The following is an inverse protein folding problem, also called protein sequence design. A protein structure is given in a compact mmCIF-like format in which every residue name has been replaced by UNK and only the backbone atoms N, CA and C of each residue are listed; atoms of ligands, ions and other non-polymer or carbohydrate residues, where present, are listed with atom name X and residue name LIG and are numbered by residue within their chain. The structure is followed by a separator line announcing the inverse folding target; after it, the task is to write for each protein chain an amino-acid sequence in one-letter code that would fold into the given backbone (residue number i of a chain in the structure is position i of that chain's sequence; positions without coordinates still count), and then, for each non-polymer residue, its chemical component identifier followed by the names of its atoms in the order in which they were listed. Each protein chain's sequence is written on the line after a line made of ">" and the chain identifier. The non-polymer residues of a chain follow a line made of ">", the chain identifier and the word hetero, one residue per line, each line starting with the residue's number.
data_IF_134664638500
#
_entry.id   IF_134664638500
#
_cell.length_a   1.000
_cell.length_b   1.000
_cell.length_c   1.000
_cell.angle_alpha   90.00
_cell.angle_beta   90.00
_cell.angle_gamma   90.00
#
_symmetry.space_group_name_H-M   'P 1'
#
loop_
_entity.id
_entity.type
_entity.pdbx_description
1 polymer ?
#
# COMPACT_ATOMS: atom_id res chain seq x y z
N UNK A 1 11.49 2.60 -23.14
CA UNK A 1 11.36 2.19 -21.58
C UNK A 1 11.74 3.93 -21.25
N UNK A 2 12.66 4.41 -21.50
CA UNK A 2 13.47 5.67 -20.54
C UNK A 2 12.70 6.83 -20.85
N UNK A 3 12.27 7.04 -21.66
CA UNK A 3 11.60 8.10 -21.69
C UNK A 3 9.83 8.12 -21.33
N UNK A 4 9.23 7.30 -21.92
CA UNK A 4 7.87 6.67 -21.28
C UNK A 4 7.66 6.49 -19.98
N UNK A 5 8.31 5.92 -19.66
CA UNK A 5 8.16 5.46 -17.93
C UNK A 5 8.55 6.70 -17.10
N UNK A 6 9.25 7.63 -17.38
CA UNK A 6 8.59 8.92 -16.30
C UNK A 6 8.15 9.53 -16.52
N UNK A 7 7.47 9.84 -17.96
CA UNK A 7 6.69 10.82 -18.18
C UNK A 7 5.05 10.23 -17.96
N UNK A 8 5.01 8.77 -17.99
CA UNK A 8 4.09 8.07 -17.43
C UNK A 8 3.24 8.06 -16.20
N UNK A 9 4.63 8.17 -15.23
CA UNK A 9 4.89 8.19 -13.70
C UNK A 9 4.25 9.89 -13.00
N UNK A 10 4.51 10.83 -14.02
CA UNK A 10 4.21 11.94 -13.98
C UNK A 10 3.39 12.37 -13.93
N UNK A 11 3.04 12.20 -15.00
CA UNK A 11 1.59 12.63 -15.65
C UNK A 11 0.61 12.14 -14.76
N UNK A 12 0.57 10.84 -14.35
CA UNK A 12 -0.47 9.52 -13.49
C UNK A 12 -0.24 10.56 -12.61
N UNK A 13 1.31 10.97 -11.60
CA UNK A 13 0.83 11.19 -10.16
C UNK A 13 0.48 12.71 -10.22
N UNK A 14 0.44 13.54 -11.07
CA UNK A 14 -0.01 14.94 -10.95
C UNK A 14 -1.37 14.86 -11.31
N UNK A 15 -1.84 13.74 -12.62
CA UNK A 15 -3.71 13.26 -12.85
C UNK A 15 -3.93 13.06 -11.89
N UNK A 16 -3.80 12.18 -10.63
CA UNK A 16 -4.65 11.85 -9.85
C UNK A 16 -4.58 12.67 -8.64
N UNK A 17 -3.28 13.34 -8.56
CA UNK A 17 -3.46 14.30 -7.21
C UNK A 17 -4.09 15.50 -7.43
N UNK A 18 -4.36 16.08 -9.10
CA UNK A 18 -5.53 17.06 -9.53
C UNK A 18 -7.03 16.84 -8.91
N UNK A 19 -6.81 15.38 -10.07
CA UNK A 19 -8.30 14.56 -9.91
C UNK A 19 -9.12 14.53 -8.23
N UNK A 20 -8.34 13.55 -7.69
CA UNK A 20 -8.16 13.81 -5.84
C UNK A 20 -8.49 14.69 -5.48
N UNK A 21 -7.75 15.81 -5.59
CA UNK A 21 -8.11 17.57 -5.12
C UNK A 21 -9.62 18.09 -5.54
N UNK A 22 -9.72 17.79 -7.06
CA UNK A 22 -11.09 18.03 -7.03
C UNK A 22 -12.77 17.72 -6.68
N UNK A 23 -12.22 16.08 -6.57
CA UNK A 23 -13.03 15.18 -5.89
C UNK A 23 -13.52 15.33 -4.55
N UNK A 24 -12.28 15.30 -3.39
CA UNK A 24 -12.23 15.86 -2.55
C UNK A 24 -13.10 16.69 -1.96
N UNK A 25 -12.71 17.96 -2.83
CA UNK A 25 -13.28 19.43 -2.53
C UNK A 25 -14.46 19.24 -2.84
N UNK A 26 -14.62 18.54 -3.85
CA UNK A 26 -16.88 18.31 -4.51
C UNK A 26 -17.30 17.48 -3.21
N UNK A 27 -16.62 16.77 -2.98
CA UNK A 27 -17.24 16.01 -1.69
C UNK A 27 -17.75 16.98 -0.03
N UNK A 28 -16.86 17.58 0.42
CA UNK A 28 -16.51 18.65 1.50
C UNK A 28 -17.61 19.74 0.91
N UNK A 29 -18.06 20.58 -0.21
CA UNK A 29 -18.14 21.32 -0.35
C UNK A 29 -20.06 20.40 -0.29
N UNK A 30 -20.27 19.39 -0.72
CA UNK A 30 -21.59 19.16 -0.56
C UNK A 30 -22.47 18.89 1.11
N UNK A 31 -21.65 19.33 1.52
CA UNK A 31 -21.98 19.20 2.99
C UNK A 31 -22.34 20.39 3.57
N UNK A 32 -23.74 21.12 4.58
CA UNK A 32 -23.69 22.36 4.75
C UNK A 32 -22.99 23.18 5.24
N UNK A 33 -22.36 22.75 6.36
CA UNK A 33 -21.46 22.92 7.35
C UNK A 33 -20.37 21.72 7.50
N UNK A 34 -19.02 22.38 7.90
CA UNK A 34 -17.78 21.75 8.64
C UNK A 34 -18.33 20.67 9.84
N UNK A 35 -18.85 21.00 10.36
CA UNK A 35 -19.30 20.08 11.60
C UNK A 35 -20.29 19.23 11.62
N UNK A 36 -21.11 19.25 10.26
CA UNK A 36 -21.75 18.38 9.93
C UNK A 36 -21.28 17.42 8.86
N UNK A 37 -20.01 17.78 8.08
CA UNK A 37 -19.37 17.12 7.38
C UNK A 37 -18.45 16.18 8.25
N UNK A 38 -18.01 16.50 9.08
CA UNK A 38 -16.79 15.94 9.87
C UNK A 38 -17.46 15.02 10.81
N UNK A 39 -19.22 15.32 11.69
CA UNK A 39 -19.52 14.19 11.96
C UNK A 39 -20.13 12.89 10.94
N UNK A 40 -20.36 13.21 9.83
CA UNK A 40 -20.35 12.41 8.86
C UNK A 40 -19.25 11.38 8.35
N UNK A 41 -18.69 12.17 8.27
CA UNK A 41 -16.88 11.46 7.90
C UNK A 41 -16.61 10.20 8.93
N UNK A 42 -16.46 10.45 10.43
CA UNK A 42 -16.79 9.82 11.27
C UNK A 42 -17.57 8.90 11.68
N UNK A 43 -18.64 9.02 11.48
CA UNK A 43 -20.21 7.97 11.85
C UNK A 43 -20.82 7.14 10.97
N UNK A 44 -20.03 7.30 9.36
CA UNK A 44 -20.90 6.94 8.09
C UNK A 44 -19.85 7.27 7.20
N UNK A 45 -18.82 6.68 7.37
CA UNK A 45 -17.34 6.83 6.09
C UNK A 45 -18.08 6.18 4.79
N UNK A 46 -18.40 5.21 4.98
CA UNK A 46 -19.43 4.55 3.65
C UNK A 46 -20.31 5.51 2.87
N UNK A 47 -20.73 6.35 3.58
CA UNK A 47 -22.19 7.19 3.06
C UNK A 47 -21.64 8.51 3.44
N UNK A 48 -20.67 8.39 3.10
CA UNK A 48 -19.95 10.00 3.11
C UNK A 48 -19.80 10.08 1.75
N UNK A 49 -19.21 9.50 0.84
CA UNK A 49 -19.63 9.89 -0.22
C UNK A 49 -21.11 9.65 -1.34
N UNK A 50 -21.35 8.81 -1.06
CA UNK A 50 -22.54 8.15 -1.73
C UNK A 50 -23.94 8.79 -1.24
N UNK A 51 -24.26 9.45 -0.01
CA UNK A 51 -25.27 10.14 0.48
C UNK A 51 -25.35 11.41 -0.54
N UNK A 52 -24.23 12.14 -0.56
CA UNK A 52 -24.50 13.39 -1.85
C UNK A 52 -24.84 13.35 -3.05
N UNK A 53 -24.35 12.14 -3.55
CA UNK A 53 -24.59 11.87 -5.24
C UNK A 53 -26.00 11.29 -4.71
N UNK A 54 -26.49 10.57 -3.84
CA UNK A 54 -28.39 10.48 -3.60
C UNK A 54 -29.09 11.65 -3.76
N UNK A 55 -28.76 12.31 -3.25
CA UNK A 55 -29.10 14.02 -3.07
C UNK A 55 -29.39 14.86 -4.18
N UNK A 56 -28.00 14.96 -4.89
CA UNK A 56 -27.61 16.04 -5.82
C UNK A 56 -27.95 15.59 -7.15
N UNK A 57 -27.70 14.04 -7.03
CA UNK A 57 -27.86 13.30 -8.88
C UNK A 57 -29.26 12.66 -8.91
N UNK A 58 -29.10 12.05 -7.66
CA UNK A 58 -30.36 10.74 -7.56
C UNK A 58 -30.13 9.43 -7.33
N UNK A 59 -31.33 8.14 -7.31
CA UNK A 59 -30.97 7.05 -6.89
C UNK A 59 -30.06 6.32 -7.84
N UNK A 60 -30.63 6.42 -9.52
CA UNK A 60 -29.13 5.68 -10.39
C UNK A 60 -27.48 6.03 -10.10
N UNK A 61 -27.48 7.48 -9.72
CA UNK A 61 -26.21 7.97 -9.43
C UNK A 61 -25.71 6.98 -8.23
N UNK A 62 -26.45 6.70 -7.05
CA UNK A 62 -25.85 6.23 -6.19
C UNK A 62 -25.65 4.30 -6.56
N UNK A 63 -26.33 3.93 -7.28
CA UNK A 63 -26.03 2.98 -7.76
C UNK A 63 -24.81 2.73 -8.88
N UNK A 64 -24.82 3.66 -9.35
CA UNK A 64 -23.81 3.61 -10.69
C UNK A 64 -22.51 3.66 -9.03
N UNK A 65 -22.65 5.13 -8.23
CA UNK A 65 -20.93 4.99 -7.36
C UNK A 65 -21.22 3.54 -7.01
N UNK A 66 -22.52 3.04 -6.20
CA UNK A 66 -21.84 2.05 -5.53
C UNK A 66 -20.94 0.80 -6.37
N UNK A 67 -21.40 0.73 -7.84
CA UNK A 67 -21.50 -0.62 -8.69
C UNK A 67 -19.35 0.00 -8.95
N UNK A 68 -19.29 0.76 -8.77
CA UNK A 68 -17.77 1.70 -9.55
C UNK A 68 -17.11 1.40 -8.61
N UNK A 69 -17.13 1.39 -7.31
CA UNK A 69 -16.65 1.62 -5.71
C UNK A 69 -16.55 0.04 -5.77
N UNK A 70 -17.10 -0.88 -5.75
CA UNK A 70 -17.13 -2.35 -5.09
C UNK A 70 -16.05 -2.93 -6.64
N UNK A 71 -16.14 -2.12 -8.25
CA UNK A 71 -15.38 -2.56 -9.12
C UNK A 71 -14.01 -2.13 -9.03
N UNK A 72 -13.86 -1.02 -9.00
CA UNK A 72 -12.52 -0.54 -8.28
C UNK A 72 -11.93 -0.62 -7.30
N UNK A 73 -12.21 -1.32 -5.68
CA UNK A 73 -11.53 -1.93 -4.97
C UNK A 73 -11.19 -2.86 -5.08
N UNK A 74 -11.87 -4.18 -6.17
CA UNK A 74 -11.77 -5.36 -6.40
C UNK A 74 -10.47 -5.62 -7.19
N UNK A 75 -10.50 -3.99 -8.83
CA UNK A 75 -9.48 -4.14 -9.64
C UNK A 75 -8.06 -3.48 -8.83
N UNK A 76 -8.47 -3.10 -7.49
CA UNK A 76 -7.13 -2.71 -6.53
C UNK A 76 -6.69 -3.54 -6.02
N UNK A 77 -7.19 -4.39 -5.06
CA UNK A 77 -7.19 -5.77 -4.29
C UNK A 77 -6.54 -6.87 -5.28
N UNK A 78 -7.15 -6.97 -6.75
CA UNK A 78 -6.23 -7.82 -8.20
C UNK A 78 -4.86 -7.38 -8.47
N UNK A 79 -5.02 -5.84 -8.37
CA UNK A 79 -3.19 -5.49 -8.46
C UNK A 79 -2.28 -5.75 -7.64
N UNK A 80 -2.76 -5.26 -6.48
CA UNK A 80 -1.68 -5.48 -4.97
C UNK A 80 -1.87 -7.47 -5.12
N UNK A 81 -2.45 -8.14 -5.25
CA UNK A 81 -1.83 -9.64 -5.51
C UNK A 81 -1.32 -9.89 -6.78
N UNK A 82 -1.36 -9.72 -7.48
CA UNK A 82 -0.44 -9.85 -8.86
C UNK A 82 0.53 -9.49 -8.14
N UNK A 83 1.07 -7.76 -7.65
CA UNK A 83 2.31 -7.53 -7.54
C UNK A 83 2.98 -7.89 -6.37
N UNK A 84 2.56 -8.76 -5.33
CA UNK A 84 2.96 -9.21 -4.45
C UNK A 84 3.45 -10.80 -4.81
N UNK A 85 2.70 -11.33 -5.37
CA UNK A 85 2.96 -12.53 -5.75
C UNK A 85 4.13 -12.60 -7.09
N UNK A 86 4.22 -11.42 -7.75
CA UNK A 86 5.64 -10.93 -8.63
C UNK A 86 7.02 -11.25 -8.08
N UNK A 87 6.52 -9.99 -6.66
CA UNK A 87 7.40 -10.04 -5.71
C UNK A 87 8.05 -11.09 -5.24
N UNK A 88 7.42 -12.07 -4.57
CA UNK A 88 7.79 -13.30 -3.74
C UNK A 88 8.03 -14.00 -4.57
N UNK A 89 8.02 -13.95 -5.99
CA UNK A 89 8.55 -14.98 -7.11
C UNK A 89 9.78 -14.54 -7.26
N UNK A 90 9.76 -13.07 -7.27
CA UNK A 90 11.15 -12.77 -7.43
C UNK A 90 12.74 -13.22 -6.28
N UNK A 91 11.90 -13.08 -5.18
CA UNK A 91 12.96 -13.36 -3.87
C UNK A 91 13.11 -14.12 -4.09
N UNK A 92 12.05 -15.62 -4.17
CA UNK A 92 12.45 -16.72 -4.09
C UNK A 92 13.40 -17.23 -5.34
N UNK A 93 13.38 -16.49 -6.86
CA UNK A 93 14.51 -17.53 -7.40
C UNK A 93 15.92 -16.21 -7.48
N UNK A 94 15.96 -15.50 -6.17
CA UNK A 94 16.84 -15.10 -6.06
C UNK A 94 17.40 -15.83 -4.77
N UNK A 95 17.09 -16.81 -4.30
CA UNK A 95 17.34 -17.53 -3.32
C UNK A 95 17.09 -16.92 -1.98
N UNK A 96 16.31 -15.82 -1.61
CA UNK A 96 15.66 -15.05 -0.73
C UNK A 96 14.37 -15.84 -0.06
N UNK A 97 14.04 -16.57 -0.98
CA UNK A 97 12.87 -17.34 -0.22
C UNK A 97 13.02 -19.01 -0.77
N UNK A 98 12.19 -19.68 -0.46
CA UNK A 98 12.18 -21.47 -0.71
C UNK A 98 12.01 -21.56 -2.11
N UNK A 99 13.01 -22.16 -2.95
CA UNK A 99 12.91 -22.18 -4.68
C UNK A 99 12.00 -22.52 -4.98
N UNK A 100 11.05 -23.43 -4.27
CA UNK A 100 9.96 -24.07 -4.78
C UNK A 100 8.53 -22.78 -4.78
N UNK A 101 8.95 -21.50 -4.25
CA UNK A 101 8.07 -20.49 -4.53
C UNK A 101 8.09 -19.82 -5.59
N UNK A 102 9.87 -20.35 -6.43
CA UNK A 102 9.57 -19.72 -7.50
C UNK A 102 9.38 -20.32 -8.82
N UNK A 103 8.62 -21.18 -9.01
CA UNK A 103 7.71 -22.36 -10.17
C UNK A 103 7.00 -21.24 -10.26
N UNK A 104 6.92 -21.45 -11.65
CA UNK A 104 5.77 -20.68 -12.92
C UNK A 104 4.61 -21.83 -13.31
N UNK A 105 3.69 -21.79 -13.93
CA UNK A 105 2.43 -22.65 -14.50
C UNK A 105 2.98 -23.21 -15.70
N UNK A 106 3.80 -24.31 -16.12
CA UNK A 106 3.16 -24.99 -17.35
C UNK A 106 3.27 -24.18 -18.63
N UNK A 107 2.03 -23.92 -18.72
CA UNK A 107 0.93 -23.23 -19.69
C UNK A 107 1.35 -21.72 -19.48
N UNK A 108 0.81 -20.80 -18.42
CA UNK A 108 0.21 -19.98 -18.29
C UNK A 108 1.35 -18.88 -17.95
N UNK A 109 2.80 -19.59 -17.50
CA UNK A 109 4.12 -18.55 -17.16
C UNK A 109 3.85 -17.78 -15.86
N UNK A 110 2.46 -18.16 -15.22
CA UNK A 110 2.19 -17.26 -13.82
C UNK A 110 2.90 -18.03 -12.72
N UNK A 111 3.42 -16.99 -11.78
CA UNK A 111 3.38 -17.55 -10.29
C UNK A 111 2.85 -17.89 -9.67
N UNK A 112 1.82 -19.48 -10.01
CA UNK A 112 0.98 -19.56 -9.56
C UNK A 112 1.35 -19.75 -8.11
N UNK A 113 2.14 -20.40 -7.70
CA UNK A 113 2.56 -21.47 -6.22
C UNK A 113 2.98 -19.82 -5.23
N UNK A 114 3.63 -18.85 -5.81
CA UNK A 114 3.67 -17.64 -4.75
C UNK A 114 2.22 -16.57 -4.43
N UNK A 115 1.17 -16.89 -6.12
CA UNK A 115 0.16 -16.43 -5.82
C UNK A 115 -1.00 -16.97 -4.70
N UNK A 116 -0.62 -18.13 -4.81
CA UNK A 116 -1.85 -19.35 -3.76
C UNK A 116 -0.91 -18.78 -2.61
N UNK A 117 0.33 -18.82 -1.70
CA UNK A 117 1.24 -18.18 -0.80
C UNK A 117 0.71 -17.15 -0.38
N UNK A 118 0.26 -16.30 -1.18
CA UNK A 118 -0.56 -14.73 -1.08
C UNK A 118 -1.64 -14.62 -1.03
N UNK A 119 -2.48 -15.14 -1.25
CA UNK A 119 -3.43 -15.94 -0.68
C UNK A 119 -4.07 -16.84 0.31
N UNK A 120 -3.06 -17.52 0.34
CA UNK A 120 -3.14 -17.75 2.06
C UNK A 120 -2.79 -17.21 3.10
N UNK A 121 -1.49 -16.13 3.12
CA UNK A 121 -1.10 -15.23 3.89
C UNK A 121 -2.60 -13.98 3.81
N UNK A 122 -3.06 -13.55 2.68
CA UNK A 122 -4.24 -12.70 3.10
C UNK A 122 -5.60 -13.35 3.68
N UNK A 123 -5.65 -14.65 3.12
CA UNK A 123 -6.59 -15.67 4.34
C UNK A 123 -6.52 -15.50 5.82
N UNK A 124 -5.27 -15.80 6.09
CA UNK A 124 -4.69 -15.79 7.63
C UNK A 124 -4.90 -14.34 8.12
N UNK A 125 -4.75 -13.47 7.55
CA UNK A 125 -4.86 -12.14 8.45
C UNK A 125 -6.33 -11.86 8.37
N UNK A 126 -7.48 -12.62 7.50
CA UNK A 126 -8.77 -12.32 7.66
C UNK A 126 -9.40 -13.17 8.57
N UNK A 127 -8.78 -14.00 8.71
CA UNK A 127 -9.04 -15.16 9.69
C UNK A 127 -8.71 -15.07 10.99
N UNK A 128 -7.44 -14.48 11.22
CA UNK A 128 -6.80 -13.44 12.53
C UNK A 128 -7.20 -12.90 12.85
N UNK A 129 -8.21 -11.68 12.49
CA UNK A 129 -9.05 -10.61 12.40
C UNK A 129 -10.49 -11.19 12.72
N UNK A 130 -10.91 -12.20 12.38
CA UNK A 130 -12.59 -12.33 12.11
C UNK A 130 -12.42 -13.51 13.81
N UNK A 131 -10.83 -14.14 14.02
CA UNK A 131 -11.14 -14.84 15.36
C UNK A 131 -10.89 -13.98 16.70
N UNK A 132 -10.84 -12.62 16.47
CA UNK A 132 -10.58 -11.66 17.12
C UNK A 132 -11.80 -10.73 17.49
N UNK A 133 -12.22 -9.93 16.37
CA UNK A 133 -13.66 -9.63 16.43
C UNK A 133 -14.76 -10.17 15.78
N UNK A 134 -14.49 -10.85 15.81
CA UNK A 134 -16.22 -11.59 15.30
C UNK A 134 -16.18 -11.36 13.74
N UNK A 135 -17.73 -12.20 13.22
CA UNK A 135 -17.90 -12.40 12.04
C UNK A 135 -19.04 -12.40 11.66
N UNK A 136 -19.72 -11.49 12.67
CA UNK A 136 -21.33 -11.11 12.80
C UNK A 136 -21.75 -9.52 12.17
N UNK A 137 -20.61 -8.47 12.15
CA UNK A 137 -20.77 -7.33 11.71
C UNK A 137 -20.36 -7.22 10.36
N UNK A 138 -20.30 -7.34 9.21
CA UNK A 138 -19.87 -7.07 7.70
C UNK A 138 -19.56 -5.84 7.63
N UNK A 139 -20.00 -5.00 7.70
CA UNK A 139 -19.95 -3.29 8.01
C UNK A 139 -18.67 -2.52 8.56
N UNK A 140 -18.46 -3.00 10.31
CA UNK A 140 -17.64 -3.33 11.06
C UNK A 140 -16.25 -3.75 10.93
N UNK A 141 -17.03 -4.76 10.24
CA UNK A 141 -15.47 -6.23 10.41
C UNK A 141 -14.79 -6.31 9.51
N UNK A 142 -15.78 -6.01 8.03
CA UNK A 142 -14.93 -6.80 6.87
C UNK A 142 -14.71 -5.00 6.04
N UNK A 143 -15.64 -4.42 6.71
CA UNK A 143 -14.77 -2.60 5.86
C UNK A 143 -14.15 -2.18 6.61
N UNK A 144 -14.82 -1.56 7.58
CA UNK A 144 -13.78 -0.71 8.78
C UNK A 144 -12.81 -1.31 8.93
N UNK A 145 -12.78 -2.75 9.57
CA UNK A 145 -11.36 -3.85 10.28
C UNK A 145 -10.94 -4.37 9.06
N UNK A 146 -10.99 -5.22 8.57
CA UNK A 146 -10.28 -5.80 7.22
C UNK A 146 -9.76 -5.07 6.18
N UNK A 147 -10.72 -4.17 5.51
CA UNK A 147 -10.41 -2.87 4.36
C UNK A 147 -9.61 -1.87 4.66
N UNK A 148 -9.84 -1.03 5.46
CA UNK A 148 -9.34 0.43 6.02
C UNK A 148 -8.31 -0.13 6.59
N UNK A 149 -7.95 -0.81 7.87
CA UNK A 149 -7.62 -1.07 8.98
C UNK A 149 -6.03 -1.44 7.88
N UNK A 150 -5.73 -2.53 7.58
CA UNK A 150 -4.94 -3.41 6.72
C UNK A 150 -4.69 -2.42 5.42
N UNK A 151 -5.43 -1.43 4.92
CA UNK A 151 -5.04 -0.46 4.39
C UNK A 151 -4.40 0.65 4.70
N UNK A 152 -4.27 1.12 6.20
CA UNK A 152 -3.53 1.68 6.33
C UNK A 152 -2.20 0.93 7.41
N UNK A 153 -2.73 0.26 7.22
CA UNK A 153 -0.95 -0.60 7.53
C UNK A 153 -0.19 -0.57 6.64
N UNK A 154 -0.72 -1.05 5.52
CA UNK A 154 0.22 -1.28 4.23
C UNK A 154 0.48 -0.20 3.79
N UNK A 155 -0.46 0.90 3.83
CA UNK A 155 0.06 2.23 3.64
C UNK A 155 1.13 3.09 4.14
N UNK A 156 1.43 2.70 5.66
CA UNK A 156 2.59 3.01 6.91
C UNK A 156 3.52 2.41 6.60
N UNK A 157 2.85 1.05 6.13
CA UNK A 157 4.89 -0.06 5.76
C UNK A 157 5.51 0.60 4.10
N UNK A 158 4.57 1.24 3.36
CA UNK A 158 4.72 1.87 1.74
C UNK A 158 5.42 3.42 2.42
N UNK A 159 4.90 4.05 3.22
CA UNK A 159 5.64 5.05 3.16
C UNK A 159 6.50 5.12 4.09
N UNK A 160 7.42 3.88 5.08
CA UNK A 160 8.24 3.31 5.70
C UNK A 160 9.56 3.49 4.38
N UNK A 161 8.67 2.57 4.01
CA UNK A 161 9.74 1.75 2.49
C UNK A 161 10.64 2.34 2.08
N UNK A 162 9.56 3.52 1.39
CA UNK A 162 9.99 4.77 0.66
C UNK A 162 10.97 5.89 0.88
N UNK A 163 10.57 6.20 2.42
CA UNK A 163 11.47 6.61 3.12
C UNK A 163 13.22 6.25 3.07
N UNK A 164 13.03 4.76 3.52
CA UNK A 164 14.03 4.18 3.38
C UNK A 164 15.01 4.24 1.65
N UNK A 165 13.97 3.80 0.76
CA UNK A 165 14.35 3.85 -0.75
C UNK A 165 14.88 5.64 -0.74
N UNK A 166 14.38 6.15 -0.21
CA UNK A 166 14.77 7.92 -0.64
C UNK A 166 16.35 8.23 -0.05
N UNK A 167 16.41 7.81 1.55
CA UNK A 167 17.94 7.37 1.74
C UNK A 167 19.28 6.73 1.27
N UNK A 168 18.09 5.54 0.96
CA UNK A 168 19.25 4.44 -0.39
C UNK A 168 20.01 5.20 -1.55
N UNK A 169 18.83 6.02 -2.01
CA UNK A 169 19.44 6.22 -3.57
C UNK A 169 20.00 7.49 -3.23
N UNK A 170 19.96 8.39 -2.16
CA UNK A 170 20.71 9.44 -1.66
C UNK A 170 22.36 8.79 -1.42
N UNK A 171 22.28 7.50 -0.60
CA UNK A 171 23.72 7.34 -0.22
C UNK A 171 24.15 6.49 -1.66
N UNK A 172 23.78 5.86 -2.40
CA UNK A 172 24.24 5.66 -3.46
C UNK A 172 24.77 6.37 -4.56
N UNK A 173 24.28 7.51 -5.19
CA UNK A 173 24.31 8.36 -5.45
C UNK A 173 25.71 9.03 -4.84
N UNK A 174 26.11 9.24 -3.82
CA UNK A 174 27.01 9.72 -2.50
C UNK A 174 28.60 9.24 -2.89
N UNK A 175 28.18 7.63 -2.90
CA UNK A 175 29.11 6.62 -2.93
C UNK A 175 29.73 6.77 -4.69
N UNK A 176 28.59 6.51 -5.60
CA UNK A 176 29.03 6.22 -6.59
C UNK A 176 29.30 7.09 -7.87
N UNK A 177 28.44 8.45 -7.67
CA UNK A 177 28.69 9.73 -8.18
C UNK A 177 27.48 9.66 -9.82
N UNK A 178 27.72 10.70 -10.44
CA UNK A 178 27.13 11.11 -11.48
C UNK A 178 25.35 11.43 -11.21
N UNK A 179 24.79 12.13 -12.43
CA UNK A 179 23.95 13.28 -12.16
C UNK A 179 23.59 14.38 -11.39
N UNK A 180 22.42 15.17 -12.06
CA UNK A 180 22.38 16.40 -11.20
C UNK A 180 22.10 16.58 -10.20
N UNK A 181 22.21 17.68 -8.88
CA UNK A 181 22.35 17.81 -7.91
C UNK A 181 20.51 17.92 -7.33
N UNK A 182 19.75 18.49 -8.26
CA UNK A 182 18.29 18.19 -8.46
C UNK A 182 17.77 16.86 -8.20
N UNK A 183 18.89 15.68 -8.93
CA UNK A 183 18.19 14.68 -8.81
C UNK A 183 18.69 13.49 -7.97
N UNK A 184 19.79 13.94 -7.36
CA UNK A 184 20.47 13.24 -6.13
C UNK A 184 20.75 13.80 -5.42
N UNK A 185 20.12 14.55 -4.68
CA UNK A 185 20.28 15.19 -3.25
C UNK A 185 19.00 15.93 -2.76
N UNK A 186 18.70 16.79 -3.96
CA UNK A 186 17.42 17.90 -3.62
C UNK A 186 16.38 16.60 -3.24
N UNK A 187 15.92 16.10 -5.05
CA UNK A 187 14.83 15.20 -4.41
C UNK A 187 14.70 14.54 -3.69
N UNK A 188 15.61 13.10 -3.39
CA UNK A 188 15.51 12.53 -2.42
C UNK A 188 15.54 12.99 -0.84
N UNK A 189 16.18 13.90 -0.44
CA UNK A 189 16.11 14.60 0.92
C UNK A 189 14.61 15.24 0.89
N UNK A 190 13.99 15.76 0.00
CA UNK A 190 12.79 16.45 0.00
C UNK A 190 11.56 15.05 0.06
N UNK A 191 11.83 14.33 -0.63
CA UNK A 191 11.03 12.93 -0.71
C UNK A 191 11.30 12.17 0.88
N UNK A 192 12.47 12.15 1.60
CA UNK A 192 12.77 11.60 2.90
C UNK A 192 12.32 12.67 3.91
N UNK A 193 11.88 13.81 4.06
CA UNK A 193 11.76 14.59 4.69
C UNK A 193 10.06 14.28 4.70
N UNK A 194 9.52 15.00 3.71
CA UNK A 194 7.54 14.51 2.65
C UNK A 194 7.32 13.02 3.93
N UNK A 195 8.52 12.41 3.39
CA UNK A 195 7.80 10.73 3.86
C UNK A 195 7.87 10.55 5.07
N UNK A 196 8.46 11.26 6.01
CA UNK A 196 8.82 10.87 7.66
C UNK A 196 7.80 12.03 8.44
N UNK A 197 7.05 12.93 7.56
CA UNK A 197 6.54 14.00 7.92
C UNK A 197 4.94 13.10 7.80
N UNK A 198 4.59 12.73 6.58
CA UNK A 198 3.31 11.48 6.45
C UNK A 198 3.06 10.45 6.89
N UNK A 199 4.36 9.78 7.87
CA UNK A 199 4.28 8.60 8.58
C UNK A 199 4.22 9.34 9.94
N UNK A 200 4.53 10.65 10.03
CA UNK A 200 4.22 11.48 11.62
C UNK A 200 2.55 11.57 11.81
N UNK A 201 2.30 12.05 10.23
CA UNK A 201 1.01 12.49 10.24
C UNK A 201 -0.12 10.93 10.63
N UNK A 202 0.32 10.10 9.57
CA UNK A 202 -0.73 8.74 9.74
C UNK A 202 -1.19 8.67 11.67
N UNK A 203 0.48 8.32 11.91
CA UNK A 203 0.40 7.88 13.41
C UNK A 203 0.02 8.57 14.16
N UNK A 204 0.09 10.42 14.06
CA UNK A 204 -0.81 11.18 15.31
C UNK A 204 -1.98 11.12 14.94
N UNK A 205 -2.98 10.81 13.55
CA UNK A 205 -4.64 10.54 13.44
C UNK A 205 -4.80 9.18 13.02
N UNK A 206 -4.11 8.56 13.86
CA UNK A 206 -4.56 7.05 13.55
C UNK A 206 -5.69 6.63 14.04
N UNK A 207 -6.43 7.24 15.37
CA UNK A 207 -7.49 7.19 15.69
C UNK A 207 -8.77 7.92 14.56
N UNK A 208 -8.23 8.62 13.74
CA UNK A 208 -9.45 9.37 12.76
C UNK A 208 -9.06 8.09 11.60
N UNK A 209 -8.55 7.74 11.31
CA UNK A 209 -7.94 6.52 10.05
C UNK A 209 -8.54 5.83 10.20
N UNK A 210 -8.59 5.24 11.31
CA UNK A 210 -8.82 3.44 11.59
C UNK A 210 -9.61 3.35 12.83
N UNK A 211 -9.96 4.45 13.53
CA UNK A 211 -10.71 4.72 14.61
C UNK A 211 -10.13 4.44 15.74
N UNK A 212 -10.84 3.67 17.33
CA UNK A 212 -10.36 3.61 18.19
C UNK A 212 -10.14 2.00 18.65
N UNK A 213 -10.69 1.38 17.91
CA UNK A 213 -10.60 -0.22 18.11
C UNK A 213 -9.15 -0.68 18.53
N UNK A 214 -9.14 -1.71 19.35
CA UNK A 214 -7.97 -2.31 19.88
C UNK A 214 -6.55 -2.78 18.62
N UNK A 215 -7.38 -2.71 17.65
CA UNK A 215 -6.21 -3.10 16.04
C UNK A 215 -5.93 -2.13 15.85
N UNK A 216 -6.53 -0.86 15.59
CA UNK A 216 -6.00 0.12 15.12
C UNK A 216 -4.79 0.76 16.25
N UNK A 217 -4.83 0.83 17.16
CA UNK A 217 -3.82 1.02 18.21
C UNK A 217 -2.99 0.39 18.09
N UNK A 218 -2.96 -1.09 17.53
CA UNK A 218 -1.57 -2.09 17.29
C UNK A 218 -1.25 -1.75 15.82
N UNK A 219 -1.86 -0.83 15.37
CA UNK A 219 -1.35 -0.82 13.99
C UNK A 219 0.14 -0.32 13.67
N UNK A 220 1.18 0.30 14.81
CA UNK A 220 2.45 1.05 14.37
C UNK A 220 3.39 -0.26 15.06
N UNK A 221 3.15 -0.78 15.80
CA UNK A 221 3.50 -2.13 16.50
C UNK A 221 3.46 -3.19 15.90
N UNK A 222 2.70 -3.57 14.78
CA UNK A 222 2.37 -4.64 13.71
C UNK A 222 3.69 -4.26 12.89
N UNK A 223 3.51 -3.11 12.40
CA UNK A 223 4.02 -2.26 11.40
C UNK A 223 6.04 -2.83 11.79
N UNK A 224 5.79 -1.78 13.24
CA UNK A 224 7.11 -2.57 13.66
C UNK A 224 7.45 -3.95 13.68
N UNK A 225 7.19 -4.83 14.39
CA UNK A 225 7.54 -6.50 14.22
C UNK A 225 7.78 -6.73 12.39
N UNK A 226 6.73 -6.44 11.81
CA UNK A 226 7.07 -6.75 10.12
C UNK A 226 8.20 -6.69 9.82
N UNK A 227 8.94 -4.97 9.69
CA UNK A 227 9.74 -4.17 9.74
C UNK A 227 11.14 -5.06 10.70
N UNK A 228 10.85 -4.89 11.53
CA UNK A 228 12.42 -5.39 12.53
C UNK A 228 12.43 -7.32 11.81
N UNK A 229 11.36 -8.05 11.63
CA UNK A 229 11.17 -9.07 10.92
C UNK A 229 12.08 -9.37 9.85
N UNK A 230 11.41 -8.49 8.85
CA UNK A 230 12.25 -8.06 7.75
C UNK A 230 13.77 -8.11 7.90
N UNK A 231 14.58 -7.07 8.67
CA UNK A 231 15.86 -6.53 9.14
C UNK A 231 16.18 -7.67 9.68
N UNK A 232 15.89 -8.40 10.33
CA UNK A 232 16.36 -9.52 11.00
C UNK A 232 16.47 -11.09 9.86
N UNK A 233 15.25 -10.81 9.03
CA UNK A 233 15.78 -12.01 8.24
C UNK A 233 16.79 -11.33 7.13
N UNK A 234 17.13 -10.07 6.71
CA UNK A 234 17.95 -9.84 5.76
C UNK A 234 19.33 -10.08 6.43
N UNK A 235 19.45 -9.66 7.64
CA UNK A 235 21.29 -9.98 8.72
C UNK A 235 21.26 -11.67 8.92
N UNK A 236 20.18 -12.38 8.81
CA UNK A 236 20.40 -13.85 8.71
C UNK A 236 20.45 -14.04 7.26
N UNK A 237 20.00 -13.84 6.18
CA UNK A 237 20.45 -14.43 4.94
C UNK A 237 22.18 -13.89 4.82
N UNK A 238 22.33 -12.85 4.83
CA UNK A 238 23.37 -12.14 4.62
C UNK A 238 24.36 -12.89 5.10
N UNK A 239 24.37 -14.00 6.60
CA UNK A 239 24.90 -15.00 7.18
C UNK A 239 24.99 -15.77 6.36
N UNK A 240 24.15 -17.13 6.26
CA UNK A 240 23.76 -17.57 5.83
C UNK A 240 23.79 -18.22 4.60
N UNK A 241 23.45 -17.46 4.07
CA UNK A 241 22.92 -17.59 2.11
C UNK A 241 23.90 -16.07 1.88
N UNK A 242 25.23 -16.41 1.75
CA UNK A 242 25.80 -14.83 1.23
C UNK A 242 26.00 -14.52 0.14
N UNK A 243 25.75 -15.72 -1.07
CA UNK A 243 25.61 -16.02 -2.65
C UNK A 243 24.25 -15.41 -2.96
N UNK A 244 23.43 -15.61 -2.15
CA UNK A 244 21.53 -14.87 -2.42
C UNK A 244 21.65 -13.61 -1.75
N UNK A 245 22.41 -13.30 -0.80
CA UNK A 245 22.45 -11.88 -0.57
C UNK A 245 22.60 -11.07 -1.21
N UNK A 246 23.89 -11.39 -2.29
CA UNK A 246 24.60 -10.60 -2.74
C UNK A 246 23.97 -10.30 -4.33
N UNK A 247 23.26 -11.47 -4.81
CA UNK A 247 21.99 -11.45 -5.66
C UNK A 247 21.44 -10.92 -5.49
N UNK A 248 20.97 -10.32 -4.66
CA UNK A 248 20.00 -9.13 -4.41
C UNK A 248 19.63 -7.93 -5.35
N UNK A 249 18.50 -7.87 -6.22
CA UNK A 249 18.81 -6.66 -7.06
C UNK A 249 19.80 -6.86 -8.35
N UNK A 250 20.74 -7.75 -8.43
CA UNK A 250 20.86 -7.93 -9.47
C UNK A 250 20.12 -8.55 -10.58
N UNK A 251 19.92 -7.64 -11.73
CA UNK A 251 19.30 -7.90 -12.84
C UNK A 251 20.47 -8.93 -13.71
N UNK A 252 19.18 -10.33 -14.02
CA UNK A 252 20.24 -11.42 -14.48
C UNK A 252 20.79 -10.82 -15.95
N UNK A 253 20.64 -9.59 -16.49
CA UNK A 253 20.96 -9.69 -18.03
C UNK A 253 21.89 -8.88 -18.10
N UNK A 254 22.88 -9.46 -17.72
CA UNK A 254 24.61 -9.25 -18.05
C UNK A 254 25.35 -10.91 -18.11
N UNK A 255 24.67 -11.49 -18.87
CA UNK A 255 25.02 -12.72 -19.63
C UNK A 255 25.07 -12.44 -20.89
#
# INVERSE_FOLDING_TARGET
>A
PKRIIPQSLLISVIGLGLFYTFVSWCAVAAYPTEADMVAKAFSDGVNFFLTPIQTFVGGWGYQLMSLLILTSSFACGMAFHNTASRYLYSLAREGVLPQAIAETHDHHKSPHKASALQSVLAAIWVLLYGLAYGFDDPSGQAWLGVYTLFAVLGTGLLLVLQAVVSLAIYMWFKKNGGGSLLATVIAPLISLVVQLVLVYTLVANLATLGGTNGFARSIPYVGLAILIVGLIWGFVLRSTNPKAYGNIGHMVNEG
#
